data_IF_967731609689
#
_entry.id   IF_967731609689
#
_cell.length_a   1.000
_cell.length_b   1.000
_cell.length_c   1.000
_cell.angle_alpha   90.00
_cell.angle_beta   90.00
_cell.angle_gamma   90.00
#
_symmetry.space_group_name_H-M   'P 1'
#
loop_
_entity.id
_entity.type
_entity.pdbx_description
1 polymer ?
#
# COMPACT_ATOMS: atom_id res chain seq x y z
N UNK A 1 4.54 -22.31 -4.56
CA UNK A 1 4.37 -21.24 -5.85
C UNK A 1 3.97 -19.67 -5.54
N UNK A 2 4.54 -18.90 -5.88
CA UNK A 2 4.31 -17.97 -5.68
C UNK A 2 2.86 -17.03 -6.17
N UNK A 3 2.61 -16.42 -5.45
CA UNK A 3 1.89 -15.30 -5.80
C UNK A 3 2.09 -13.76 -4.80
N UNK A 4 1.59 -12.69 -5.72
CA UNK A 4 2.03 -11.17 -5.36
C UNK A 4 1.02 -10.69 -6.18
N UNK A 5 0.37 -9.64 -5.32
CA UNK A 5 -0.57 -8.57 -5.67
C UNK A 5 0.49 -7.62 -6.65
N UNK A 6 -0.02 -6.68 -7.38
CA UNK A 6 -0.12 -5.86 -7.93
C UNK A 6 -0.65 -4.43 -7.72
N UNK A 7 -0.55 -3.03 -7.25
CA UNK A 7 -1.27 -2.16 -6.82
C UNK A 7 -0.81 -0.85 -7.47
N UNK A 8 -1.05 0.22 -7.51
CA UNK A 8 -0.86 1.32 -7.76
C UNK A 8 -1.48 2.17 -6.69
N UNK A 9 -0.96 3.82 -6.55
CA UNK A 9 -2.04 4.69 -6.17
C UNK A 9 -1.97 4.53 -4.47
N UNK A 10 -0.85 4.28 -4.07
CA UNK A 10 -1.53 4.28 -2.15
C UNK A 10 -1.48 5.46 -1.66
N UNK A 11 -2.17 6.73 -2.08
CA UNK A 11 -2.95 7.48 -1.42
C UNK A 11 -1.76 8.78 -0.29
N UNK A 12 -2.37 9.40 0.51
CA UNK A 12 -2.05 9.62 1.68
C UNK A 12 -2.61 9.29 2.81
N UNK A 13 -2.60 7.93 3.26
CA UNK A 13 -3.04 7.52 4.36
C UNK A 13 -5.02 7.42 4.73
N UNK A 14 -5.44 7.76 3.78
CA UNK A 14 -7.19 7.45 4.13
C UNK A 14 -7.50 5.86 4.68
N UNK A 15 -9.00 6.34 4.96
CA UNK A 15 -9.28 4.80 5.22
C UNK A 15 -9.58 4.17 3.99
N UNK A 16 -10.26 4.40 3.04
CA UNK A 16 -10.17 3.80 1.52
C UNK A 16 -8.89 3.03 1.65
N UNK A 17 -7.84 3.32 1.89
CA UNK A 17 -6.11 2.68 1.42
C UNK A 17 -6.13 1.66 2.33
N UNK A 18 -6.74 2.28 3.52
CA UNK A 18 -7.08 0.95 4.50
C UNK A 18 -7.70 -0.33 4.15
N UNK A 19 -8.97 -0.33 3.51
CA UNK A 19 -9.77 -0.78 3.00
C UNK A 19 -9.18 -1.56 2.01
N UNK A 20 -8.75 -0.94 1.24
CA UNK A 20 -7.79 -2.07 -0.13
C UNK A 20 -6.73 -2.54 0.65
N UNK A 21 -5.75 -2.02 1.55
CA UNK A 21 -5.16 -2.78 2.10
C UNK A 21 -5.67 -4.40 2.90
N UNK A 22 -6.50 -4.05 3.50
CA UNK A 22 -7.60 -5.34 4.30
C UNK A 22 -7.41 -5.89 2.88
N UNK A 23 -8.50 -5.77 1.82
CA UNK A 23 -8.55 -6.76 0.60
C UNK A 23 -7.59 -7.47 0.18
N UNK A 24 -6.37 -6.55 -0.05
CA UNK A 24 -5.44 -7.36 -0.54
C UNK A 24 -4.17 -8.16 0.12
N UNK A 25 -4.53 -7.55 1.35
CA UNK A 25 -4.27 -9.09 2.94
C UNK A 25 -4.80 -10.19 2.78
N UNK A 26 -6.15 -10.13 2.41
CA UNK A 26 -7.22 -11.21 2.38
C UNK A 26 -6.63 -12.17 1.07
N UNK A 27 -5.98 -11.92 0.30
CA UNK A 27 -5.49 -12.45 -0.92
C UNK A 27 -4.12 -13.70 -0.52
N UNK A 28 -3.88 -13.31 0.34
CA UNK A 28 -2.49 -13.90 1.36
C UNK A 28 -1.88 -13.58 0.47
N UNK A 29 -1.12 -12.82 -0.15
CA UNK A 29 0.40 -12.56 -1.10
C UNK A 29 1.16 -13.24 -0.51
N UNK A 30 2.80 -13.39 -1.31
CA UNK A 30 3.95 -13.54 -0.54
C UNK A 30 5.08 -12.42 -0.64
N UNK A 31 4.54 -11.10 -1.54
CA UNK A 31 4.73 -9.39 -1.28
C UNK A 31 4.06 -8.92 -2.17
N UNK A 32 4.08 -7.65 -1.84
CA UNK A 32 3.23 -6.82 -2.71
C UNK A 32 4.22 -5.77 -3.80
N UNK A 33 3.88 -5.24 -4.92
CA UNK A 33 4.57 -5.02 -5.71
C UNK A 33 3.47 -3.72 -6.57
N UNK A 34 4.31 -2.24 -6.03
CA UNK A 34 3.96 -1.29 -7.00
C UNK A 34 3.94 -0.65 -8.05
N UNK A 35 3.03 0.09 -8.50
CA UNK A 35 3.08 0.17 -9.84
C UNK A 35 3.24 1.47 -10.33
N UNK A 36 3.81 2.30 -8.80
CA UNK A 36 3.86 3.70 -8.83
C UNK A 36 2.76 4.61 -7.85
N UNK A 37 2.97 5.92 -7.79
CA UNK A 37 2.41 6.81 -7.07
C UNK A 37 2.61 6.36 -5.32
N UNK A 38 3.26 5.84 -5.25
CA UNK A 38 3.35 5.21 -3.72
C UNK A 38 2.93 6.57 -2.48
N UNK A 39 3.00 7.91 -2.94
CA UNK A 39 3.35 8.54 -1.70
C UNK A 39 2.63 10.34 -1.70
N UNK A 40 1.26 10.18 -1.67
CA UNK A 40 0.84 11.86 -1.88
C UNK A 40 0.74 12.85 -0.85
N UNK A 41 1.19 13.93 -0.99
CA UNK A 41 1.41 14.42 -2.03
C UNK A 41 2.96 14.21 -2.86
N UNK A 42 3.68 14.71 -2.10
CA UNK A 42 5.02 15.49 -2.86
C UNK A 42 6.24 14.00 -2.59
N UNK A 43 5.93 12.75 -1.76
CA UNK A 43 6.42 11.65 -1.79
C UNK A 43 7.71 11.40 -0.93
N UNK A 44 7.28 12.29 0.13
CA UNK A 44 8.26 12.03 1.24
C UNK A 44 8.49 11.51 2.17
N UNK A 45 9.87 10.88 2.60
CA UNK A 45 10.03 9.86 2.99
C UNK A 45 9.46 9.88 4.65
N UNK A 46 9.35 10.87 5.08
CA UNK A 46 8.95 10.98 6.42
C UNK A 46 7.52 10.60 6.49
N UNK A 47 6.56 11.03 5.62
CA UNK A 47 5.43 10.28 5.43
C UNK A 47 5.05 8.89 4.98
N UNK A 48 5.68 8.27 4.56
CA UNK A 48 5.87 6.34 3.98
C UNK A 48 4.89 5.63 4.98
N UNK A 49 5.54 5.48 6.54
CA UNK A 49 5.06 4.50 7.30
C UNK A 49 3.31 5.34 7.96
N UNK A 50 3.04 6.87 8.03
CA UNK A 50 2.10 7.48 7.90
C UNK A 50 1.18 7.24 6.98
N UNK A 51 1.09 6.94 6.00
CA UNK A 51 0.35 6.43 4.70
C UNK A 51 0.26 5.41 4.25
N UNK A 52 1.21 4.49 4.23
CA UNK A 52 1.55 3.21 3.95
C UNK A 52 1.97 2.46 4.93
N UNK A 53 2.94 2.38 5.28
CA UNK A 53 3.73 1.47 6.44
C UNK A 53 2.57 0.95 7.39
N UNK A 54 2.29 1.63 8.13
CA UNK A 54 0.99 1.32 8.81
C UNK A 54 -0.44 0.47 8.64
N UNK A 55 -0.75 0.12 7.18
CA UNK A 55 -1.15 -1.07 6.94
C UNK A 55 -0.78 -1.68 6.18
N UNK A 56 0.34 -2.02 5.76
CA UNK A 56 1.30 -3.35 5.36
C UNK A 56 2.50 -3.80 6.25
N UNK A 57 2.43 -3.96 7.67
CA UNK A 57 3.38 -4.34 8.36
C UNK A 57 2.62 -5.46 9.15
#
# INVERSE_FOLDING_TARGET
MVRFAVIGDYGSGSQGEADVAALVKSWNPDFVLTLGDNNYPDGAASTIDAHIGKFYH
#
